data_IF_574903210257
#
_entry.id   IF_574903210257
#
_cell.length_a   1.000
_cell.length_b   1.000
_cell.length_c   1.000
_cell.angle_alpha   90.00
_cell.angle_beta   90.00
_cell.angle_gamma   90.00
#
_symmetry.space_group_name_H-M   'P 1'
#
loop_
_entity.id
_entity.type
_entity.pdbx_description
1 polymer ?
#
# COMPACT_ATOMS: atom_id res chain seq x y z
N UNK A 1 -33.03 -2.29 26.99
CA UNK A 1 -31.72 -3.04 25.87
C UNK A 1 -31.10 -2.45 25.80
N UNK A 2 -30.15 -3.00 26.90
CA UNK A 2 -28.30 -2.14 26.85
C UNK A 2 -28.34 -1.60 24.77
N UNK A 3 -28.60 -1.27 24.38
CA UNK A 3 -27.26 -0.85 23.23
C UNK A 3 -25.92 -0.98 23.31
N UNK A 4 -26.01 -1.92 22.16
CA UNK A 4 -24.23 -2.22 22.77
C UNK A 4 -23.78 -1.33 22.38
N UNK A 5 -22.48 -0.92 23.16
CA UNK A 5 -21.34 0.12 23.00
C UNK A 5 -20.37 0.35 21.72
N UNK A 6 -20.51 0.73 21.05
CA UNK A 6 -19.36 1.11 19.86
C UNK A 6 -18.33 0.97 20.74
N UNK A 7 -17.49 0.24 20.08
CA UNK A 7 -15.89 -0.08 19.93
C UNK A 7 -15.31 1.09 19.13
N UNK A 8 -14.95 1.96 19.96
CA UNK A 8 -13.49 2.69 18.79
C UNK A 8 -12.31 2.29 18.67
N UNK A 9 -11.74 1.59 17.76
CA UNK A 9 -10.36 1.58 17.26
C UNK A 9 -9.62 2.38 16.69
N UNK A 10 -8.95 2.80 17.09
CA UNK A 10 -7.56 4.23 16.18
C UNK A 10 -6.22 2.08 15.65
N UNK A 11 -6.52 2.36 14.35
CA UNK A 11 -4.77 2.01 13.88
C UNK A 11 -4.18 3.10 13.14
N UNK A 12 -2.81 2.89 13.64
CA UNK A 12 -1.07 3.64 13.14
C UNK A 12 -0.47 3.07 12.24
N UNK A 13 -0.62 3.60 11.59
CA UNK A 13 0.68 3.69 10.06
C UNK A 13 0.97 4.78 9.30
N UNK A 14 2.42 5.27 9.68
CA UNK A 14 2.74 6.49 8.93
C UNK A 14 3.46 6.30 7.57
N UNK A 15 3.40 4.94 7.40
CA UNK A 15 4.74 5.22 6.10
C UNK A 15 4.64 3.42 5.55
N UNK A 16 4.91 3.28 4.40
CA UNK A 16 5.15 3.09 3.11
C UNK A 16 3.25 3.19 2.00
N UNK A 17 3.61 3.29 1.34
CA UNK A 17 2.11 2.58 0.27
C UNK A 17 1.89 1.60 0.45
N UNK A 18 2.93 0.60 0.43
CA UNK A 18 2.67 -0.74 0.02
C UNK A 18 2.03 -1.39 1.28
N UNK A 19 2.79 -0.26 2.46
CA UNK A 19 2.19 -1.03 4.32
C UNK A 19 1.19 -0.70 4.50
N UNK A 20 1.07 0.57 3.86
CA UNK A 20 -0.96 0.76 4.42
C UNK A 20 -1.46 -0.08 3.87
N UNK A 21 -1.38 -0.10 2.25
CA UNK A 21 -2.13 -1.41 1.92
C UNK A 21 -2.49 -2.48 2.30
N UNK A 22 -1.36 -3.09 2.85
CA UNK A 22 -1.11 -4.54 3.71
C UNK A 22 -2.47 -4.49 4.90
N UNK A 23 -2.29 -2.63 5.28
CA UNK A 23 -3.28 -2.75 6.98
C UNK A 23 -4.56 -2.84 6.24
N UNK A 24 -5.33 -3.18 5.06
CA UNK A 24 -6.43 -3.23 4.99
C UNK A 24 -7.64 -4.01 5.05
N UNK A 25 -6.57 -5.30 5.21
CA UNK A 25 -7.68 -6.50 5.57
C UNK A 25 -8.45 -6.60 6.71
N UNK A 26 -7.60 -5.60 8.20
CA UNK A 26 -7.28 -5.79 9.43
C UNK A 26 -9.01 -4.25 9.59
N UNK A 27 -8.48 -3.41 8.47
CA UNK A 27 -9.78 -2.53 8.63
C UNK A 27 -10.89 -3.04 8.32
N UNK A 28 -10.93 -3.61 6.93
CA UNK A 28 -11.99 -4.83 6.90
C UNK A 28 -12.87 -5.46 8.12
N UNK A 29 -11.82 -6.23 8.31
CA UNK A 29 -12.33 -6.84 9.26
C UNK A 29 -12.65 -6.34 11.06
N UNK A 30 -11.71 -5.25 11.06
CA UNK A 30 -12.41 -4.75 12.39
C UNK A 30 -13.99 -4.01 12.44
N UNK A 31 -14.09 -4.15 11.04
CA UNK A 31 -15.51 -3.40 10.70
C UNK A 31 -16.46 -4.43 10.75
N UNK A 32 -16.02 -5.79 10.03
CA UNK A 32 -16.95 -6.76 9.57
C UNK A 32 -17.23 -7.87 10.73
N UNK A 33 -16.15 -7.99 11.43
CA UNK A 33 -15.96 -9.18 12.29
C UNK A 33 -15.65 -9.20 13.65
N UNK A 34 -15.99 -7.74 14.34
CA UNK A 34 -15.81 -8.00 15.63
C UNK A 34 -16.77 -8.61 16.72
N UNK A 35 -18.19 -8.65 15.98
CA UNK A 35 -19.28 -8.90 16.29
C UNK A 35 -20.23 -7.78 17.44
N UNK A 36 -19.68 -6.87 16.93
CA UNK A 36 -19.90 -5.27 18.06
C UNK A 36 -19.84 -4.33 16.70
N UNK A 37 -20.51 -3.29 17.16
CA UNK A 37 -20.72 -2.19 16.01
C UNK A 37 -19.79 -1.27 16.34
N UNK A 38 -18.40 -1.01 15.21
CA UNK A 38 -16.83 -0.70 15.61
C UNK A 38 -16.65 0.88 14.82
N UNK A 39 -16.13 1.47 15.65
CA UNK A 39 -15.58 3.33 14.36
C UNK A 39 -14.39 2.82 14.82
N UNK A 40 -14.07 3.25 12.95
CA UNK A 40 -11.82 2.32 12.61
C UNK A 40 -12.10 3.75 12.92
N UNK A 41 -10.60 4.33 13.12
CA UNK A 41 -9.72 5.39 13.00
C UNK A 41 -8.62 4.98 12.69
N UNK A 42 -8.41 5.45 11.44
CA UNK A 42 -6.71 5.66 10.95
C UNK A 42 -6.50 7.04 10.98
N UNK A 43 -4.19 6.79 11.29
CA UNK A 43 -3.91 7.87 11.72
C UNK A 43 -2.68 7.48 10.76
N UNK A 44 -2.18 8.32 9.65
CA UNK A 44 -1.12 8.17 8.49
C UNK A 44 -0.21 10.10 8.42
N UNK A 45 0.28 10.14 7.82
CA UNK A 45 0.63 11.42 6.95
C UNK A 45 -0.15 11.91 5.96
N UNK A 46 -0.38 12.96 5.97
CA UNK A 46 -0.93 13.83 5.30
C UNK A 46 -0.25 13.23 3.76
N UNK A 47 0.33 12.89 3.06
CA UNK A 47 0.95 12.09 2.13
C UNK A 47 0.63 11.33 1.16
N UNK A 48 -0.16 10.37 2.46
CA UNK A 48 -0.36 8.65 2.29
C UNK A 48 -2.46 8.85 2.21
N UNK A 49 -2.81 9.92 2.60
CA UNK A 49 -4.48 10.20 2.41
C UNK A 49 -5.08 9.62 1.12
N UNK A 50 -4.84 9.96 0.40
CA UNK A 50 -5.28 9.44 -1.44
C UNK A 50 -5.06 7.66 -1.56
N UNK A 51 -4.69 7.12 -0.03
CA UNK A 51 -4.94 5.54 -0.31
C UNK A 51 -5.85 5.01 0.35
N UNK A 52 -6.67 5.78 1.17
CA UNK A 52 -7.51 5.30 2.37
C UNK A 52 -8.86 6.39 2.43
N UNK A 53 -8.57 7.79 1.32
CA UNK A 53 -9.72 8.58 1.91
C UNK A 53 -11.14 8.28 1.07
N UNK A 54 -11.42 6.94 0.27
CA UNK A 54 -12.22 6.25 -0.61
C UNK A 54 -12.52 4.92 0.60
N UNK A 55 -11.89 4.31 1.30
CA UNK A 55 -12.21 3.47 2.35
C UNK A 55 -13.01 3.28 2.85
N UNK A 56 -14.22 2.72 2.31
CA UNK A 56 -15.74 2.20 3.52
C UNK A 56 -15.47 1.89 4.69
N UNK A 57 -14.22 0.68 5.05
CA UNK A 57 -13.96 0.33 6.01
C UNK A 57 -13.67 1.90 7.42
N UNK A 58 -13.00 2.72 6.97
CA UNK A 58 -12.40 3.51 7.83
C UNK A 58 -13.47 4.99 7.83
N UNK A 59 -13.92 5.34 9.51
CA UNK A 59 -14.78 6.26 9.45
C UNK A 59 -13.63 7.52 9.40
N UNK A 60 -12.83 7.64 10.05
CA UNK A 60 -12.21 8.76 10.43
C UNK A 60 -10.56 8.67 10.37
N UNK A 61 -10.18 9.39 9.53
CA UNK A 61 -8.60 9.52 9.16
C UNK A 61 -8.19 10.82 9.51
N UNK A 62 -7.04 10.87 10.41
CA UNK A 62 -6.12 11.50 11.02
C UNK A 62 -4.70 11.47 10.51
N UNK A 63 -4.96 13.10 10.27
CA UNK A 63 -3.80 13.01 9.14
C UNK A 63 -2.66 14.04 10.16
N UNK A 64 -1.20 13.50 10.14
CA UNK A 64 -0.31 13.98 10.28
C UNK A 64 0.32 15.44 9.69
N UNK A 65 -0.18 16.27 9.63
CA UNK A 65 0.20 17.40 9.18
C UNK A 65 0.94 18.75 10.37
N UNK A 66 2.01 18.12 10.37
CA UNK A 66 3.34 19.42 11.80
C UNK A 66 3.19 18.57 12.38
N UNK A 67 2.99 18.83 13.65
CA UNK A 67 3.64 18.38 15.13
C UNK A 67 2.57 17.85 15.36
N UNK A 68 3.63 16.56 15.95
CA UNK A 68 2.89 14.86 16.48
C UNK A 68 2.15 15.24 17.74
N UNK A 69 3.17 16.34 18.80
CA UNK A 69 1.78 16.58 19.82
C UNK A 69 0.70 16.97 19.58
N UNK A 70 0.17 17.86 18.81
CA UNK A 70 -0.86 18.06 18.46
C UNK A 70 -2.06 17.38 18.06
N UNK A 71 -1.33 16.54 16.92
CA UNK A 71 -1.74 14.81 16.79
C UNK A 71 -2.50 14.78 18.17
N UNK A 72 -1.53 14.12 18.75
CA UNK A 72 -1.43 13.18 20.08
C UNK A 72 -2.77 14.12 20.79
N UNK A 73 -3.08 14.86 21.02
CA UNK A 73 -3.68 16.01 21.82
C UNK A 73 -4.92 15.95 21.15
N UNK A 74 -5.42 15.95 20.03
CA UNK A 74 -6.61 15.73 19.46
C UNK A 74 -7.25 14.45 19.45
N UNK A 75 -6.53 13.30 19.05
CA UNK A 75 -6.86 11.69 19.30
C UNK A 75 -6.73 11.52 20.73
N UNK A 76 -6.24 11.86 21.30
CA UNK A 76 -6.68 11.56 22.73
C UNK A 76 -8.33 12.12 23.31
N UNK A 77 -8.90 13.21 22.47
CA UNK A 77 -10.15 13.49 23.08
C UNK A 77 -11.42 12.42 22.18
N UNK A 78 -10.59 11.51 21.32
CA UNK A 78 -11.37 10.56 21.01
C UNK A 78 -11.66 9.81 21.95
N UNK A 79 -11.07 9.22 22.66
CA UNK A 79 -11.14 8.23 23.99
C UNK A 79 -11.67 6.97 23.49
N UNK A 80 -10.57 6.51 22.22
CA UNK A 80 -10.73 5.41 21.89
C UNK A 80 -10.55 3.96 22.94
N UNK A 81 -10.99 2.73 22.87
CA UNK A 81 -11.02 1.60 23.20
C UNK A 81 -9.52 0.92 23.27
N UNK A 82 -9.20 0.74 21.69
CA UNK A 82 -7.84 0.07 21.62
C UNK A 82 -7.08 0.66 20.56
N UNK A 83 -5.74 0.57 20.56
CA UNK A 83 -5.08 1.06 19.79
C UNK A 83 -4.11 -0.10 18.51
N UNK A 84 -4.39 -0.27 17.45
CA UNK A 84 -3.78 -1.05 16.92
C UNK A 84 -2.17 -0.92 15.92
N UNK A 85 -0.68 -0.92 16.85
CA UNK A 85 0.34 -0.05 15.90
C UNK A 85 0.72 -0.98 15.03
N UNK A 86 0.36 -1.25 13.56
CA UNK A 86 0.64 -1.36 12.48
C UNK A 86 2.79 -1.06 12.32
N UNK A 87 2.65 0.31 12.86
CA UNK A 87 4.04 0.88 12.01
C UNK A 87 5.28 0.55 13.24
N UNK A 88 4.92 0.27 14.27
CA UNK A 88 6.35 -0.22 15.57
C UNK A 88 7.16 0.80 15.25
N UNK A 89 7.25 2.03 15.42
CA UNK A 89 8.42 3.14 15.13
C UNK A 89 8.25 3.56 16.54
N UNK A 90 9.21 4.98 16.46
CA UNK A 90 9.25 5.85 17.85
C UNK A 90 7.76 6.78 17.68
N UNK A 91 7.46 6.57 16.53
CA UNK A 91 6.99 7.73 16.30
C UNK A 91 5.29 7.26 16.78
N UNK A 92 4.84 5.93 16.35
CA UNK A 92 3.97 5.41 16.47
C UNK A 92 4.01 4.74 18.33
N UNK A 93 5.12 4.76 18.94
CA UNK A 93 5.55 4.40 19.96
C UNK A 93 4.95 5.69 20.95
N UNK A 94 5.31 7.11 20.56
CA UNK A 94 4.98 8.14 21.21
C UNK A 94 2.97 8.67 21.06
N UNK A 95 2.75 8.18 19.83
CA UNK A 95 1.13 7.86 20.17
C UNK A 95 0.59 6.65 21.19
N UNK A 96 0.71 5.91 21.68
CA UNK A 96 0.65 5.16 22.11
C UNK A 96 0.74 5.82 23.61
N UNK A 97 1.92 5.84 24.20
CA UNK A 97 2.25 6.32 25.44
C UNK A 97 1.13 7.84 25.96
N UNK A 98 0.94 8.39 24.95
CA UNK A 98 -0.15 9.43 24.47
C UNK A 98 -1.23 9.66 24.89
N UNK A 99 -2.06 8.24 24.40
CA UNK A 99 -3.08 7.88 24.55
C UNK A 99 -3.45 6.93 25.49
N UNK A 100 -1.99 6.02 26.36
CA UNK A 100 -2.24 5.01 27.46
C UNK A 100 -3.50 4.33 27.18
N UNK A 101 -4.30 3.43 26.22
CA UNK A 101 -5.42 2.70 25.90
C UNK A 101 -4.47 1.61 25.74
N UNK A 102 -5.42 0.50 25.86
CA UNK A 102 -5.00 -1.22 25.35
C UNK A 102 -4.48 -1.13 24.18
N UNK A 103 -3.46 -1.54 23.53
CA UNK A 103 -2.59 -1.55 22.68
C UNK A 103 -1.91 -3.30 22.18
N UNK A 104 -2.23 -3.52 20.62
CA UNK A 104 -1.01 -4.41 19.63
C UNK A 104 -0.98 -4.03 19.29
N UNK A 105 0.67 -4.51 18.66
CA UNK A 105 1.97 -4.58 18.21
C UNK A 105 2.63 -4.93 17.44
N UNK A 106 2.79 -4.62 16.03
CA UNK A 106 3.42 -5.48 14.95
C UNK A 106 4.71 -6.01 15.48
N UNK A 107 5.12 -7.18 15.42
CA UNK A 107 6.62 -7.62 15.54
C UNK A 107 7.48 -6.70 14.09
N UNK A 108 8.31 -5.74 13.87
CA UNK A 108 9.04 -5.89 13.27
C UNK A 108 10.01 -6.81 12.60
N UNK A 109 10.83 -7.33 13.43
CA UNK A 109 11.70 -9.07 13.22
C UNK A 109 12.85 -8.05 12.58
N UNK A 110 13.49 -6.98 12.60
CA UNK A 110 14.94 -6.24 11.98
C UNK A 110 15.98 -6.66 12.05
N UNK A 111 15.96 -7.49 13.29
CA UNK A 111 17.39 -8.24 13.33
C UNK A 111 17.28 -9.39 12.70
N UNK A 112 16.21 -10.35 12.48
CA UNK A 112 16.27 -11.33 11.49
C UNK A 112 16.25 -10.80 9.81
N UNK A 113 15.68 -10.07 9.54
CA UNK A 113 15.82 -9.05 8.00
C UNK A 113 17.15 -8.62 8.04
N UNK A 114 18.08 -8.06 8.87
CA UNK A 114 19.20 -7.89 9.23
C UNK A 114 20.38 -8.80 8.92
N UNK A 115 19.97 -9.91 10.07
CA UNK A 115 20.70 -11.41 9.63
C UNK A 115 20.63 -12.20 7.94
N UNK A 116 18.92 -12.12 7.55
CA UNK A 116 18.87 -12.27 5.90
C UNK A 116 19.84 -11.62 5.56
N UNK A 117 19.68 -10.39 5.20
CA UNK A 117 19.69 -9.37 4.00
C UNK A 117 21.37 -9.31 4.37
N UNK A 118 22.16 -9.27 5.41
CA UNK A 118 23.68 -8.88 5.51
C UNK A 118 24.39 -10.14 5.90
N UNK A 119 23.76 -10.95 6.06
CA UNK A 119 24.74 -12.16 6.35
C UNK A 119 24.11 -13.98 5.69
N UNK A 120 23.14 -13.44 4.81
CA UNK A 120 22.27 -14.89 4.39
C UNK A 120 21.59 -15.72 5.40
N UNK A 121 21.51 -15.33 6.45
CA UNK A 121 21.25 -16.54 7.43
C UNK A 121 19.49 -16.40 8.03
N UNK A 122 18.75 -17.07 6.98
CA UNK A 122 17.51 -17.12 7.63
C UNK A 122 16.77 -17.58 8.28
N UNK A 123 16.33 -16.55 9.11
CA UNK A 123 15.94 -16.97 10.43
C UNK A 123 13.87 -15.76 10.20
N UNK A 124 13.54 -15.81 9.30
CA UNK A 124 12.63 -15.19 9.12
C UNK A 124 11.39 -16.54 9.18
N UNK A 125 10.62 -15.92 10.20
CA UNK A 125 9.15 -17.26 9.99
C UNK A 125 8.47 -17.29 9.06
N UNK A 126 7.95 -18.35 8.41
CA UNK A 126 7.26 -18.37 7.25
C UNK A 126 5.96 -17.43 7.64
N UNK A 127 5.61 -16.54 7.59
CA UNK A 127 4.41 -15.87 8.09
C UNK A 127 4.48 -14.56 7.17
N UNK A 128 3.38 -14.65 6.32
CA UNK A 128 3.01 -13.51 6.06
C UNK A 128 2.72 -12.49 6.51
N UNK A 129 2.79 -10.59 6.04
CA UNK A 129 2.93 -9.68 6.72
C UNK A 129 1.54 -9.62 7.54
N UNK A 130 0.77 -9.72 6.36
CA UNK A 130 -0.45 -9.52 6.69
C UNK A 130 -1.31 -10.33 8.14
N UNK A 131 -0.33 -11.64 8.36
CA UNK A 131 -0.82 -12.66 9.28
C UNK A 131 -0.62 -12.01 10.77
N UNK A 132 1.00 -11.14 10.68
CA UNK A 132 1.24 -10.04 11.87
C UNK A 132 0.48 -9.40 11.91
N UNK A 133 -0.10 -8.72 11.54
CA UNK A 133 -0.96 -7.24 11.53
C UNK A 133 -2.15 -7.82 12.45
N UNK A 134 -2.65 -9.17 11.64
CA UNK A 134 -3.86 -9.65 12.44
C UNK A 134 -3.41 -10.09 13.95
N UNK A 135 -2.32 -10.86 14.48
CA UNK A 135 -1.64 -10.80 15.47
C UNK A 135 -1.83 -9.56 16.46
N UNK A 136 -1.34 -8.67 15.76
CA UNK A 136 -1.13 -7.18 16.40
C UNK A 136 -2.75 -6.40 16.77
N UNK A 137 -3.78 -7.04 16.06
CA UNK A 137 -4.94 -6.64 15.91
C UNK A 137 -6.09 -7.89 17.06
N UNK A 138 -5.10 -8.70 17.41
CA UNK A 138 -5.95 -9.95 18.25
C UNK A 138 -6.67 -9.37 19.34
N UNK A 139 -6.23 -8.45 19.85
CA UNK A 139 -6.66 -7.57 21.22
C UNK A 139 -8.19 -7.34 20.92
N UNK A 140 -8.52 -7.32 19.60
CA UNK A 140 -10.18 -6.83 19.81
C UNK A 140 -10.61 -7.94 18.93
N UNK A 141 -10.46 -9.16 19.02
CA UNK A 141 -10.51 -10.89 18.85
C UNK A 141 -11.03 -10.87 17.09
N UNK A 142 -10.66 -9.54 16.41
CA UNK A 142 -10.50 -10.32 14.69
C UNK A 142 -9.94 -11.53 14.50
N UNK A 143 -10.08 -11.98 13.31
CA UNK A 143 -8.80 -13.21 12.78
C UNK A 143 -9.50 -12.47 11.09
N UNK A 144 -8.17 -12.85 10.49
CA UNK A 144 -8.32 -12.58 8.71
C UNK A 144 -9.19 -14.11 8.34
N UNK A 145 -10.07 -13.11 7.18
CA UNK A 145 -10.93 -14.12 5.95
C UNK A 145 -10.13 -14.06 5.45
N UNK A 146 -9.02 -14.08 4.43
CA UNK A 146 -8.77 -14.79 3.63
C UNK A 146 -9.02 -14.01 2.39
N UNK A 147 -9.74 -13.02 2.74
CA UNK A 147 -9.96 -11.95 1.25
C UNK A 147 -9.26 -11.48 0.00
N UNK A 148 -7.51 -11.41 0.88
CA UNK A 148 -6.69 -10.55 0.18
C UNK A 148 -6.78 -9.27 0.91
N UNK A 149 -6.09 -8.23 0.15
CA UNK A 149 -6.28 -6.76 0.04
C UNK A 149 -7.24 -5.98 -0.18
N UNK A 150 -7.51 -4.87 0.42
CA UNK A 150 -8.07 -3.83 -0.17
C UNK A 150 -7.96 -2.63 -0.56
N UNK A 151 -7.95 -2.03 -1.93
CA UNK A 151 -7.93 -0.84 -2.07
C UNK A 151 -9.53 -0.27 -3.09
N UNK A 152 -9.20 1.00 -2.57
CA UNK A 152 -10.95 1.75 -3.22
C UNK A 152 -10.63 3.33 -3.70
N UNK A 153 -11.14 3.35 -4.92
CA UNK A 153 -10.94 4.22 -6.39
C UNK A 153 -12.55 5.22 -6.20
N UNK A 154 -12.04 6.73 -6.54
CA UNK A 154 -14.29 6.95 -6.22
C UNK A 154 -14.29 6.50 -7.84
N UNK A 155 -15.59 6.95 -7.61
CA UNK A 155 -16.75 6.23 -8.43
C UNK A 155 -16.50 7.07 -9.97
N UNK A 156 -16.17 8.58 -9.41
CA UNK A 156 -16.37 9.43 -10.66
C UNK A 156 -15.23 9.40 -11.22
N UNK A 157 -13.70 8.94 -10.70
CA UNK A 157 -12.49 8.97 -11.54
C UNK A 157 -12.37 8.93 -12.80
N UNK A 158 -11.98 10.05 -13.28
CA UNK A 158 -11.84 10.15 -14.72
C UNK A 158 -10.35 10.08 -15.07
N UNK A 159 -9.49 9.63 -15.70
CA UNK A 159 -8.25 9.65 -16.15
C UNK A 159 -8.25 9.90 -17.64
N UNK A 160 -7.33 10.89 -17.97
CA UNK A 160 -6.87 11.33 -19.31
C UNK A 160 -5.86 10.61 -19.68
N UNK A 161 -6.09 9.88 -20.70
CA UNK A 161 -5.22 8.91 -21.77
C UNK A 161 -5.06 9.42 -23.02
N UNK A 162 -4.86 10.81 -22.94
CA UNK A 162 -4.19 11.51 -24.42
C UNK A 162 -2.44 10.90 -24.36
N UNK A 163 -2.00 11.15 -23.41
CA UNK A 163 -0.44 10.38 -23.35
C UNK A 163 -0.55 8.80 -23.87
N UNK A 164 -1.50 8.15 -23.91
CA UNK A 164 -1.62 6.56 -24.05
C UNK A 164 -2.43 6.37 -25.51
N UNK A 165 -2.09 6.93 -26.55
CA UNK A 165 -2.73 6.54 -27.58
C UNK A 165 -2.42 5.17 -28.03
N UNK A 166 -3.59 3.91 -27.35
CA UNK A 166 -3.73 2.70 -28.02
C UNK A 166 -5.39 2.56 -28.45
N UNK A 167 -5.47 1.23 -29.19
CA UNK A 167 -6.66 0.52 -29.36
C UNK A 167 -7.21 -0.11 -28.13
N UNK A 168 -8.64 0.96 -27.56
CA UNK A 168 -8.71 -0.12 -26.13
C UNK A 168 -9.18 -1.54 -26.15
N UNK A 169 -9.38 -2.11 -27.58
CA UNK A 169 -9.61 -3.40 -27.48
C UNK A 169 -8.65 -4.46 -27.60
N UNK A 170 -7.43 -3.93 -27.39
CA UNK A 170 -5.99 -4.94 -27.68
C UNK A 170 -5.91 -4.62 -25.72
N UNK A 171 -6.47 -3.47 -25.55
CA UNK A 171 -6.09 -3.27 -23.67
C UNK A 171 -4.28 -3.56 -23.75
N UNK A 172 -4.01 -3.03 -22.48
CA UNK A 172 -2.52 -2.83 -22.69
C UNK A 172 -1.92 -3.47 -21.07
N UNK A 173 -0.48 -3.24 -20.95
CA UNK A 173 0.24 -3.91 -20.12
C UNK A 173 0.77 -2.59 -19.27
N UNK A 174 0.51 -2.60 -17.74
CA UNK A 174 1.24 -1.86 -16.83
C UNK A 174 2.60 -2.06 -16.52
N UNK A 175 3.67 -1.52 -16.81
CA UNK A 175 4.47 -1.84 -16.14
C UNK A 175 5.03 -0.68 -15.15
N UNK A 176 4.96 -1.08 -14.00
CA UNK A 176 5.42 -0.04 -12.98
C UNK A 176 7.30 -0.12 -12.51
N UNK A 177 7.40 0.96 -13.02
CA UNK A 177 9.15 1.00 -13.40
C UNK A 177 9.53 1.79 -12.38
N UNK A 178 8.65 3.00 -11.73
CA UNK A 178 9.09 3.79 -10.29
C UNK A 178 9.90 2.88 -9.35
N UNK A 179 10.02 3.34 -8.44
CA UNK A 179 10.80 2.83 -7.36
C UNK A 179 11.98 3.58 -6.26
N UNK A 180 11.78 3.77 -4.98
CA UNK A 180 12.63 4.59 -4.40
C UNK A 180 14.00 4.15 -4.11
N UNK A 181 14.37 2.86 -4.44
CA UNK A 181 15.54 2.18 -4.06
C UNK A 181 16.04 1.82 -5.31
N UNK A 182 17.25 2.33 -5.87
CA UNK A 182 17.85 1.91 -6.93
C UNK A 182 18.42 0.18 -7.10
N UNK A 183 18.57 -0.57 -6.00
CA UNK A 183 18.97 -1.41 -5.98
C UNK A 183 17.34 -2.61 -6.41
N UNK A 184 16.12 -2.20 -6.37
CA UNK A 184 15.12 -2.90 -6.32
C UNK A 184 14.52 -2.83 -7.79
N UNK A 185 15.26 -2.03 -8.48
CA UNK A 185 14.67 -1.64 -9.92
C UNK A 185 15.30 -2.48 -10.79
N UNK A 186 14.80 -2.87 -11.73
CA UNK A 186 15.57 -3.34 -12.66
C UNK A 186 16.55 -2.71 -13.51
N UNK A 187 17.57 -2.97 -14.41
CA UNK A 187 18.35 -2.00 -15.22
C UNK A 187 17.03 -1.72 -16.28
N UNK A 188 17.60 -0.45 -17.01
CA UNK A 188 16.56 0.11 -18.04
C UNK A 188 17.05 -1.18 -19.28
N UNK A 189 17.99 -1.75 -19.55
CA UNK A 189 18.18 -2.45 -20.96
C UNK A 189 17.58 -3.85 -20.64
N UNK A 190 17.30 -4.19 -19.57
CA UNK A 190 16.62 -5.39 -18.92
C UNK A 190 14.74 -5.14 -19.61
N UNK A 191 14.45 -3.82 -18.56
CA UNK A 191 13.20 -3.55 -18.88
C UNK A 191 12.68 -3.39 -20.41
N UNK A 192 13.62 -2.84 -21.02
CA UNK A 192 13.67 -2.44 -22.53
C UNK A 192 14.07 -3.97 -23.36
N UNK A 193 14.37 -4.52 -22.97
CA UNK A 193 14.30 -6.34 -23.58
C UNK A 193 13.05 -7.05 -23.12
N UNK A 194 12.35 -7.17 -22.03
CA UNK A 194 10.86 -7.01 -21.65
C UNK A 194 10.47 -6.43 -22.55
N UNK A 195 9.93 -5.11 -22.49
CA UNK A 195 9.09 -4.36 -23.09
C UNK A 195 8.96 -4.90 -25.22
N UNK A 196 9.90 -5.22 -25.53
CA UNK A 196 10.34 -5.22 -26.55
C UNK A 196 9.32 -6.72 -27.10
N UNK A 197 9.84 -7.83 -26.34
CA UNK A 197 8.71 -8.85 -26.73
C UNK A 197 7.57 -9.18 -26.53
N UNK A 198 6.92 -8.26 -25.63
CA UNK A 198 5.34 -7.96 -25.45
C UNK A 198 4.48 -7.92 -26.31
N UNK A 199 3.74 -8.65 -26.64
CA UNK A 199 2.90 -8.45 -27.87
C UNK A 199 1.73 -7.74 -27.52
N UNK A 200 1.43 -6.86 -26.63
CA UNK A 200 0.36 -5.70 -26.38
C UNK A 200 1.19 -4.06 -26.25
N UNK A 201 0.53 -3.03 -26.43
CA UNK A 201 0.75 -1.67 -25.79
C UNK A 201 1.63 -1.82 -24.26
N UNK A 202 2.36 -1.07 -23.93
CA UNK A 202 2.83 -0.77 -22.46
C UNK A 202 2.93 0.36 -21.78
N UNK A 203 2.43 0.75 -21.12
CA UNK A 203 2.46 1.63 -20.20
C UNK A 203 3.05 2.02 -19.28
N UNK A 204 4.74 2.53 -19.46
CA UNK A 204 4.98 2.55 -18.04
C UNK A 204 4.65 3.32 -17.11
N UNK A 205 4.07 3.03 -15.64
CA UNK A 205 4.37 3.94 -14.48
C UNK A 205 5.33 4.48 -13.33
N UNK A 206 5.02 5.17 -13.03
CA UNK A 206 6.16 5.69 -11.65
C UNK A 206 5.83 7.25 -11.51
N UNK A 207 6.56 7.36 -10.64
CA UNK A 207 6.50 8.94 -9.75
C UNK A 207 7.45 9.89 -10.36
N UNK A 208 7.28 11.49 -10.45
CA UNK A 208 7.74 12.75 -11.21
C UNK A 208 9.52 12.20 -11.20
N UNK A 209 10.18 11.65 -10.59
CA UNK A 209 11.98 11.32 -10.71
C UNK A 209 11.67 10.22 -11.56
N UNK A 210 10.81 9.42 -11.99
CA UNK A 210 10.98 8.26 -12.82
C UNK A 210 10.61 8.52 -14.65
N UNK A 211 10.25 9.92 -14.71
CA UNK A 211 9.66 10.63 -15.81
C UNK A 211 10.51 10.54 -16.93
N UNK A 212 11.98 10.89 -16.65
CA UNK A 212 13.13 10.88 -17.68
C UNK A 212 13.29 9.75 -17.82
N UNK A 213 13.69 8.74 -16.84
CA UNK A 213 14.05 7.07 -16.88
C UNK A 213 13.22 6.32 -17.90
N UNK A 214 11.68 6.81 -17.98
CA UNK A 214 10.83 6.33 -18.25
C UNK A 214 10.80 6.65 -20.06
N UNK A 215 11.31 8.10 -20.23
CA UNK A 215 11.20 8.62 -21.70
C UNK A 215 12.28 7.63 -22.36
N UNK A 216 13.21 7.31 -21.69
CA UNK A 216 14.71 6.76 -22.34
C UNK A 216 13.69 5.43 -22.63
N UNK A 217 13.44 4.62 -21.68
CA UNK A 217 13.02 3.16 -21.82
C UNK A 217 12.13 3.50 -23.56
N UNK A 218 10.79 3.85 -23.29
CA UNK A 218 9.80 4.36 -24.13
C UNK A 218 10.71 4.38 -25.37
N UNK A 219 11.79 5.28 -26.07
CA UNK A 219 11.96 5.70 -26.74
C UNK A 219 13.15 4.74 -27.55
N UNK A 220 13.32 4.12 -26.56
CA UNK A 220 14.51 2.76 -26.98
C UNK A 220 13.69 1.41 -27.57
N UNK A 221 12.00 1.71 -26.93
CA UNK A 221 11.22 0.30 -27.48
C UNK A 221 10.21 0.37 -28.93
N UNK A 222 10.57 1.67 -29.74
CA UNK A 222 9.60 2.48 -30.46
C UNK A 222 8.05 2.42 -30.34
N UNK A 223 7.38 2.20 -31.06
CA UNK A 223 5.58 3.05 -30.91
C UNK A 223 5.07 2.18 -29.68
N UNK A 224 5.11 1.00 -29.31
CA UNK A 224 4.31 0.31 -28.79
C UNK A 224 4.47 1.09 -27.04
N UNK A 225 5.58 1.33 -26.63
CA UNK A 225 5.63 1.63 -25.19
C UNK A 225 5.75 3.49 -24.72
N UNK A 226 4.53 3.45 -23.93
CA UNK A 226 4.18 4.73 -23.52
C UNK A 226 4.66 5.19 -22.04
N UNK A 227 5.35 6.37 -21.78
CA UNK A 227 5.84 6.97 -20.61
C UNK A 227 4.43 7.09 -20.19
N UNK A 228 3.82 7.27 -18.72
CA UNK A 228 3.35 7.69 -18.05
C UNK A 228 3.83 7.91 -16.54
N UNK A 229 4.82 8.41 -16.86
CA UNK A 229 6.08 8.45 -15.29
C UNK A 229 5.47 9.82 -15.39
N UNK A 230 5.12 10.02 -13.99
CA UNK A 230 5.08 11.25 -13.42
C UNK A 230 4.01 12.64 -14.63
N UNK A 231 2.68 11.66 -14.83
CA UNK A 231 1.89 11.89 -15.43
C UNK A 231 0.40 11.69 -14.69
N UNK A 232 1.05 11.38 -14.09
CA UNK A 232 -0.40 10.42 -13.22
C UNK A 232 -0.35 10.20 -11.69
N UNK A 233 -1.52 11.17 -10.98
CA UNK A 233 -1.15 10.60 -9.65
C UNK A 233 -1.42 9.91 -9.14
N UNK A 234 -1.55 9.42 -7.84
CA UNK A 234 -1.39 7.64 -7.44
C UNK A 234 -2.76 7.20 -7.43
N UNK A 235 -3.86 8.27 -7.49
CA UNK A 235 -5.12 7.69 -8.08
C UNK A 235 -5.52 7.14 -9.03
N UNK A 236 -4.84 7.92 -10.08
CA UNK A 236 -4.91 7.92 -11.45
C UNK A 236 -4.31 6.52 -11.79
N UNK A 237 -2.84 6.58 -11.54
CA UNK A 237 -2.17 5.46 -11.78
C UNK A 237 -2.38 4.17 -10.77
N UNK A 238 -3.48 3.96 -9.90
CA UNK A 238 -4.15 2.93 -9.30
C UNK A 238 -5.18 2.59 -10.53
N UNK A 239 -5.61 3.68 -11.11
CA UNK A 239 -6.90 3.45 -11.85
C UNK A 239 -6.32 2.35 -13.57
N UNK A 240 -5.10 3.10 -13.57
CA UNK A 240 -4.51 2.46 -14.75
C UNK A 240 -4.26 0.83 -14.58
N UNK A 241 -3.47 0.61 -13.38
CA UNK A 241 -3.44 -0.53 -13.08
C UNK A 241 -4.46 -1.62 -13.03
N UNK A 242 -5.92 -1.21 -12.29
CA UNK A 242 -6.77 -1.67 -12.34
C UNK A 242 -7.34 -2.52 -13.61
N UNK A 243 -7.23 -1.42 -14.67
CA UNK A 243 -7.39 -1.32 -16.17
C UNK A 243 -6.76 -2.37 -16.98
N UNK A 244 -5.66 -2.38 -16.51
CA UNK A 244 -4.31 -3.33 -17.26
C UNK A 244 -4.75 -4.34 -17.13
N UNK A 245 -4.54 -5.38 -17.94
CA UNK A 245 -4.84 -6.95 -18.75
C UNK A 245 -3.80 -7.86 -17.81
N UNK A 246 -2.60 -7.18 -17.68
CA UNK A 246 -1.40 -7.85 -17.17
C UNK A 246 -0.40 -6.67 -16.13
N UNK A 247 0.38 -6.82 -15.02
CA UNK A 247 0.85 -5.72 -14.17
C UNK A 247 2.23 -6.43 -13.92
N UNK A 248 3.10 -5.59 -14.52
CA UNK A 248 4.76 -6.07 -14.01
C UNK A 248 5.41 -4.97 -13.08
N UNK A 249 5.63 -4.99 -12.19
CA UNK A 249 6.43 -4.45 -10.91
C UNK A 249 7.36 -4.80 -10.12
N UNK A 250 7.93 -3.81 -9.47
CA UNK A 250 8.71 -4.13 -8.81
C UNK A 250 8.22 -4.01 -7.57
N UNK A 251 8.86 -4.44 -6.47
CA UNK A 251 8.45 -4.66 -5.27
C UNK A 251 8.49 -3.05 -4.45
N UNK A 252 7.26 -2.24 -4.79
CA UNK A 252 6.97 -0.97 -4.49
C UNK A 252 5.12 -0.49 -4.50
N UNK A 253 4.83 0.05 -4.16
CA UNK A 253 3.37 0.51 -3.50
C UNK A 253 2.22 0.23 -4.80
N UNK A 254 2.41 0.55 -5.91
CA UNK A 254 1.80 0.04 -7.07
C UNK A 254 1.42 -1.18 -7.12
N UNK A 255 2.47 -1.93 -6.37
CA UNK A 255 2.37 -3.85 -6.74
C UNK A 255 1.53 -4.23 -5.42
N UNK A 256 1.32 -3.89 -4.43
CA UNK A 256 0.40 -3.73 -3.82
C UNK A 256 -1.03 -3.62 -4.10
N UNK A 257 -1.26 -2.73 -4.40
CA UNK A 257 -2.54 -2.14 -5.45
C UNK A 257 -3.04 -2.57 -6.28
N UNK A 258 -2.12 -3.41 -7.30
CA UNK A 258 -2.56 -4.38 -8.29
C UNK A 258 -2.90 -5.67 -7.32
N UNK A 259 -2.03 -6.30 -6.56
CA UNK A 259 -2.59 -7.06 -5.75
C UNK A 259 -3.98 -7.26 -4.91
N UNK A 260 -4.14 -5.81 -4.21
CA UNK A 260 -5.28 -5.11 -3.85
C UNK A 260 -6.43 -5.64 -5.19
N UNK A 261 -6.46 -5.04 -6.44
CA UNK A 261 -7.22 -5.74 -7.54
C UNK A 261 -7.31 -6.84 -7.69
N UNK A 262 -6.74 -7.93 -7.43
CA UNK A 262 -6.51 -9.03 -7.86
C UNK A 262 -6.35 -9.11 -9.62
N UNK A 263 -5.30 -8.40 -10.08
CA UNK A 263 -4.80 -8.36 -10.95
C UNK A 263 -3.76 -9.51 -10.93
N UNK A 264 -3.70 -10.17 -12.91
CA UNK A 264 -2.62 -10.89 -12.96
C UNK A 264 -1.11 -9.71 -12.53
N UNK A 265 -0.17 -10.69 -12.09
CA UNK A 265 0.76 -10.13 -11.91
C UNK A 265 2.33 -10.41 -11.53
N UNK A 266 2.83 -10.11 -12.00
CA UNK A 266 4.53 -10.15 -12.18
C UNK A 266 5.15 -9.43 -11.37
N UNK A 267 5.44 -9.80 -10.27
CA UNK A 267 6.44 -8.92 -9.21
C UNK A 267 7.99 -9.26 -9.44
N UNK A 268 8.68 -8.52 -9.34
CA UNK A 268 10.43 -8.78 -10.04
C UNK A 268 10.87 -7.79 -8.46
N UNK A 269 11.97 -8.87 -7.97
CA UNK A 269 12.15 -9.01 -6.41
C UNK A 269 13.84 -9.23 -6.94
N UNK A 270 14.38 -8.08 -6.23
CA UNK A 270 16.10 -7.74 -6.35
C UNK A 270 16.56 -7.90 -5.21
N UNK A 271 16.86 -7.04 -4.42
CA UNK A 271 17.54 -7.25 -2.81
C UNK A 271 16.79 -7.14 -1.92
N UNK A 272 15.73 -7.19 -2.05
CA UNK A 272 14.20 -8.22 -1.08
C UNK A 272 13.98 -9.02 -1.68
N UNK A 273 13.13 -9.55 -0.28
CA UNK A 273 12.08 -11.49 -0.65
C UNK A 273 11.20 -10.85 -0.90
N UNK A 274 9.90 -12.00 -1.10
CA UNK A 274 8.54 -11.94 -0.92
C UNK A 274 8.77 -12.89 0.17
N UNK A 275 8.09 -11.76 1.19
CA UNK A 275 7.39 -12.99 2.80
C UNK A 275 6.30 -13.03 2.76
#
# INVERSE_FOLDING_TARGET
>A
MSGDKQIKVLVVRFSSIGDIVLCTPVLRCLKNNTGKSTEVHFVTKKAYLPILEHNPYVDHLHLLDGRLSTLITELRAMDFDYIIDLHHNIRSALVKIGLRKPSGSFLKLNLEKWLLTRFKIDRLPERHIVERYFEAAGITGIKNDGDGLDFFLPDNLTVNMDAFSHDPKQGFIAFVIGGKHATKRLPNEKIIAICRKLPAPVLLLGGHDDASNGQVIADACGGKTFNGCGKYSLKESAFLVKQARLVISHDTGLMHIAAAFNKHLISIWGNTVPA
#
